data_IF_376735296386
#
_entry.id   IF_376735296386
#
_cell.length_a   1.000
_cell.length_b   1.000
_cell.length_c   1.000
_cell.angle_alpha   90.00
_cell.angle_beta   90.00
_cell.angle_gamma   90.00
#
_symmetry.space_group_name_H-M   'P 1'
#
loop_
_entity.id
_entity.type
_entity.pdbx_description
1 polymer ?
#
# COMPACT_ATOMS: atom_id res chain seq x y z
N UNK A 1 -10.89 5.85 17.43
CA UNK A 1 -10.84 4.95 16.82
C UNK A 1 -9.88 3.98 16.11
N UNK A 2 -9.78 3.21 16.00
CA UNK A 2 -8.67 2.20 15.71
C UNK A 2 -8.06 2.79 14.25
N UNK A 3 -6.60 2.34 14.43
CA UNK A 3 -5.90 2.64 13.62
C UNK A 3 -5.89 1.88 12.45
N UNK A 4 -5.44 2.47 11.14
CA UNK A 4 -5.51 1.00 9.95
C UNK A 4 -4.16 0.75 9.62
N UNK A 5 -4.11 -0.87 9.84
CA UNK A 5 -2.52 -1.34 8.95
C UNK A 5 -3.04 -1.43 7.95
N UNK A 6 -2.28 -1.12 6.76
CA UNK A 6 -2.17 -1.46 5.33
C UNK A 6 -1.09 -2.47 5.41
N UNK A 7 -1.67 -3.53 4.62
CA UNK A 7 -0.25 -4.49 4.16
C UNK A 7 -0.50 -4.73 2.69
N UNK A 8 1.36 -4.80 2.32
CA UNK A 8 1.54 -5.18 0.79
C UNK A 8 2.79 -5.63 1.25
N UNK A 9 3.26 -5.74 -0.25
CA UNK A 9 4.61 -6.70 -0.48
C UNK A 9 5.04 -6.68 -1.79
N UNK A 10 6.35 -6.70 -2.10
CA UNK A 10 6.82 -6.91 -3.32
C UNK A 10 7.06 -7.85 -3.34
N UNK A 11 7.38 -8.73 -4.98
CA UNK A 11 7.31 -9.79 -5.78
C UNK A 11 8.10 -9.82 -6.59
N UNK A 12 9.46 -10.27 -6.70
CA UNK A 12 10.27 -10.45 -8.15
C UNK A 12 10.26 -11.62 -9.08
N UNK A 13 10.80 -11.39 -10.12
CA UNK A 13 10.75 -12.39 -11.12
C UNK A 13 10.81 -13.60 -10.86
N UNK A 14 11.67 -13.70 -9.74
CA UNK A 14 12.14 -15.54 -9.12
C UNK A 14 10.72 -15.96 -8.58
N UNK A 15 9.63 -14.90 -7.97
CA UNK A 15 8.68 -15.49 -7.17
C UNK A 15 9.73 -15.69 -5.82
N UNK A 16 10.15 -14.74 -5.03
CA UNK A 16 10.34 -14.33 -3.85
C UNK A 16 9.74 -13.02 -3.24
N UNK A 17 9.46 -12.65 -2.28
CA UNK A 17 8.29 -11.86 -1.69
C UNK A 17 8.94 -11.35 -0.31
N UNK A 18 8.57 -10.14 -0.40
CA UNK A 18 9.20 -9.09 1.01
C UNK A 18 8.02 -8.85 1.20
N UNK A 19 7.21 -8.98 2.41
CA UNK A 19 6.19 -8.21 3.22
C UNK A 19 6.65 -7.01 4.05
N UNK A 20 5.84 -5.94 3.97
CA UNK A 20 5.67 -4.71 5.22
C UNK A 20 4.20 -4.25 5.04
N UNK A 21 4.27 -3.40 6.41
CA UNK A 21 2.84 -2.58 6.39
C UNK A 21 3.14 -1.11 6.80
N UNK A 22 2.05 -0.53 6.49
CA UNK A 22 1.71 0.99 7.25
C UNK A 22 1.11 1.25 8.46
N UNK A 23 0.82 1.91 9.16
CA UNK A 23 -0.16 2.24 10.29
C UNK A 23 -0.31 3.83 9.68
N UNK A 24 -1.69 3.59 9.64
CA UNK A 24 -2.50 5.10 9.84
C UNK A 24 -3.22 5.26 10.68
N UNK A 25 -2.86 7.05 10.97
CA UNK A 25 -4.51 6.97 12.14
C UNK A 25 -5.88 7.11 10.81
N UNK A 26 -6.49 7.21 11.84
CA UNK A 26 -7.59 6.99 11.55
C UNK A 26 -8.54 7.89 12.23
N UNK A 27 -8.98 9.17 11.92
CA UNK A 27 -9.59 10.08 12.64
C UNK A 27 -11.33 9.99 12.05
N UNK A 28 -11.56 9.92 10.73
CA UNK A 28 -12.46 10.35 10.35
C UNK A 28 -13.31 8.76 10.30
N UNK A 29 -12.84 7.78 11.23
CA UNK A 29 -13.25 6.39 11.24
C UNK A 29 -13.86 5.71 9.69
N UNK A 30 -13.19 6.04 8.97
CA UNK A 30 -13.31 4.86 7.63
C UNK A 30 -13.44 3.95 7.80
N UNK A 31 -14.65 3.16 7.01
CA UNK A 31 -14.58 1.57 7.16
C UNK A 31 -13.90 0.47 6.27
N UNK A 32 -13.14 -0.39 6.94
CA UNK A 32 -12.41 -1.22 6.23
C UNK A 32 -12.48 -1.87 4.66
N UNK A 33 -13.99 -1.84 4.80
CA UNK A 33 -15.06 -2.44 3.66
C UNK A 33 -15.16 -1.25 2.66
N UNK A 34 -15.30 0.08 3.03
CA UNK A 34 -14.65 1.58 2.00
C UNK A 34 -13.63 1.84 1.69
N UNK A 35 -12.46 1.23 2.12
CA UNK A 35 -10.99 1.51 2.00
C UNK A 35 -10.38 0.49 1.21
N UNK A 36 -11.13 -0.63 1.47
CA UNK A 36 -10.69 -1.78 0.21
C UNK A 36 -11.17 -1.80 -0.84
N UNK A 37 -12.45 -1.61 -1.29
CA UNK A 37 -13.08 -0.94 -2.32
C UNK A 37 -12.67 0.18 -2.74
N UNK A 38 -12.34 1.22 -2.77
CA UNK A 38 -11.55 2.42 -3.14
C UNK A 38 -9.78 2.17 -3.20
N UNK A 39 -9.16 1.29 -2.39
CA UNK A 39 -8.20 0.48 -3.06
C UNK A 39 -7.72 -0.12 -4.29
N UNK A 40 -8.96 -0.84 -3.92
CA UNK A 40 -8.93 -2.14 -5.51
C UNK A 40 -9.05 -1.24 -6.01
N UNK A 41 -9.77 -0.49 -6.53
CA UNK A 41 -10.54 0.41 -7.68
C UNK A 41 -9.02 1.55 -8.22
N UNK A 42 -8.11 1.29 -7.82
CA UNK A 42 -7.03 1.70 -7.32
C UNK A 42 -5.40 1.48 -8.01
N UNK A 43 -5.89 0.05 -8.47
CA UNK A 43 -4.78 -1.18 -8.57
C UNK A 43 -5.14 -1.33 -10.25
N UNK A 44 -3.30 -1.69 -10.72
CA UNK A 44 -3.48 -2.00 -11.78
C UNK A 44 -3.68 -3.48 -11.93
N UNK A 45 -4.39 -3.77 -12.70
CA UNK A 45 -5.16 -5.08 -12.72
C UNK A 45 -5.93 -5.79 -11.35
N UNK A 46 -6.30 -5.09 -10.59
CA UNK A 46 -6.80 -5.71 -9.20
C UNK A 46 -5.93 -6.24 -8.02
N UNK A 47 -4.47 -5.59 -8.37
CA UNK A 47 -3.51 -6.68 -7.68
C UNK A 47 -1.89 -5.57 -7.26
N UNK A 48 -1.93 -5.05 -8.75
CA UNK A 48 -0.91 -3.85 -8.44
C UNK A 48 -0.87 -2.32 -7.85
N UNK A 49 0.52 -1.83 -7.27
CA UNK A 49 0.30 -0.55 -7.34
C UNK A 49 1.78 -0.36 -7.53
N UNK A 50 1.89 1.17 -8.08
CA UNK A 50 3.99 1.50 -7.68
C UNK A 50 3.73 2.16 -6.05
N UNK A 51 4.65 1.68 -5.15
CA UNK A 51 4.91 2.46 -4.23
C UNK A 51 4.87 3.80 -3.54
N UNK A 52 6.27 4.17 -4.81
CA UNK A 52 6.29 5.33 -4.74
C UNK A 52 5.35 6.32 -4.98
N UNK A 53 4.40 6.17 -6.13
CA UNK A 53 3.12 6.77 -6.41
C UNK A 53 2.69 7.37 -5.38
N UNK A 54 2.38 5.89 -4.56
CA UNK A 54 1.45 5.74 -3.23
C UNK A 54 1.91 6.67 -1.82
N UNK A 55 3.42 7.06 -2.43
CA UNK A 55 3.96 7.51 -0.97
C UNK A 55 4.05 6.38 -0.13
N UNK A 56 4.23 5.20 -0.09
CA UNK A 56 4.98 3.91 -0.08
C UNK A 56 6.61 3.54 0.61
N UNK A 57 7.21 2.27 1.56
CA UNK A 57 8.11 2.39 1.37
C UNK A 57 8.67 1.49 0.29
N UNK A 58 9.40 1.58 -0.43
CA UNK A 58 9.18 0.40 -1.44
C UNK A 58 10.46 -1.06 -1.39
N UNK A 59 9.81 -1.84 -1.07
CA UNK A 59 10.42 -2.92 -0.60
C UNK A 59 11.23 -3.89 -1.03
N UNK A 60 11.97 -3.13 -2.50
CA UNK A 60 12.58 -4.24 -3.26
C UNK A 60 13.85 -5.20 -2.37
N UNK A 61 14.32 -6.22 -2.82
CA UNK A 61 15.12 -7.18 -2.52
C UNK A 61 16.48 -6.66 -2.66
N UNK A 62 17.41 -7.19 -1.36
CA UNK A 62 19.12 -6.98 -2.19
C UNK A 62 20.05 -6.75 -3.61
N UNK A 63 18.72 -8.00 -3.78
CA UNK A 63 19.22 -8.64 -4.84
C UNK A 63 18.10 -8.08 -6.26
N UNK A 64 18.23 -6.93 -6.42
CA UNK A 64 17.05 -5.98 -7.59
C UNK A 64 17.49 -6.10 -8.90
N UNK A 65 17.25 -6.64 -10.03
CA UNK A 65 17.84 -6.27 -11.50
C UNK A 65 16.37 -5.99 -12.21
N UNK A 66 16.29 -4.76 -12.24
CA UNK A 66 15.20 -3.47 -13.27
C UNK A 66 15.11 -3.86 -14.30
N UNK A 67 15.69 -4.92 -14.99
CA UNK A 67 15.36 -5.54 -16.61
C UNK A 67 14.83 -6.27 -16.80
N UNK A 68 14.17 -7.21 -15.37
CA UNK A 68 13.58 -8.40 -14.94
C UNK A 68 12.60 -8.47 -13.41
N UNK A 69 13.26 -7.97 -12.93
CA UNK A 69 12.50 -7.74 -12.01
C UNK A 69 10.87 -6.25 -11.99
N UNK A 70 10.00 -6.77 -11.56
CA UNK A 70 8.81 -6.12 -11.80
C UNK A 70 9.53 -4.98 -10.29
N UNK A 71 9.06 -3.53 -10.84
CA UNK A 71 8.82 -2.54 -10.21
C UNK A 71 7.15 -1.69 -9.31
N UNK A 72 6.66 -2.48 -9.47
CA UNK A 72 5.55 -3.16 -8.89
C UNK A 72 5.11 -3.55 -7.43
N UNK A 73 4.28 -2.95 -6.33
CA UNK A 73 3.83 -4.01 -5.40
C UNK A 73 2.69 -4.47 -5.32
N UNK A 74 2.30 -5.28 -4.75
CA UNK A 74 1.00 -6.16 -4.15
C UNK A 74 0.11 -5.75 -3.07
N UNK A 75 -0.93 -5.16 -3.17
CA UNK A 75 -1.81 -5.02 -2.16
C UNK A 75 -2.53 -6.51 -1.61
N UNK A 76 -2.32 -6.36 -0.12
CA UNK A 76 -2.54 -7.94 0.57
C UNK A 76 -3.31 -7.42 1.26
N UNK A 77 -3.71 -6.58 1.99
CA UNK A 77 -4.82 -6.28 2.80
C UNK A 77 -5.16 -5.13 3.50
N UNK A 78 -6.45 -4.44 4.43
CA UNK A 78 -6.42 -3.53 5.40
C UNK A 78 -7.36 -4.09 6.38
N UNK A 79 -6.79 -3.50 7.82
CA UNK A 79 -7.20 -4.28 9.31
C UNK A 79 -7.33 -3.01 10.05
N UNK A 80 -8.23 -3.02 11.24
CA UNK A 80 -8.00 -2.22 12.18
C UNK A 80 -7.05 -2.56 13.32
N UNK A 81 -6.18 -1.79 13.56
CA UNK A 81 -5.30 -2.04 14.60
C UNK A 81 -5.20 -1.16 15.90
N UNK A 82 -5.07 -1.52 16.95
CA UNK A 82 -4.64 -0.68 18.16
C UNK A 82 -3.09 0.02 18.77
N UNK A 83 -1.93 -0.39 17.14
CA UNK A 83 -1.31 -0.40 17.50
C UNK A 83 -0.83 1.40 17.06
N UNK A 84 0.44 1.88 17.75
CA UNK A 84 0.69 3.30 17.15
C UNK A 84 0.57 3.36 15.54
N UNK A 85 0.30 3.99 15.16
CA UNK A 85 0.70 4.86 13.79
C UNK A 85 1.99 5.34 12.96
N UNK A 86 2.67 4.59 12.42
CA UNK A 86 4.18 4.47 12.13
C UNK A 86 4.29 5.49 10.42
N UNK A 87 3.23 6.25 10.12
CA UNK A 87 3.03 6.84 9.17
C UNK A 87 3.00 8.63 9.11
N UNK A 88 4.04 9.39 8.52
CA UNK A 88 3.98 10.98 8.82
C UNK A 88 2.57 11.41 8.65
N UNK A 89 1.51 10.61 7.81
CA UNK A 89 0.19 10.72 6.78
C UNK A 89 -0.79 10.24 7.52
N UNK A 90 -2.04 10.89 7.82
CA UNK A 90 -3.54 10.29 8.10
C UNK A 90 -3.62 9.46 6.93
N UNK A 91 -5.03 8.35 7.24
CA UNK A 91 -5.22 7.61 6.17
C UNK A 91 -6.02 8.81 5.07
N UNK A 92 -6.51 9.80 5.44
CA UNK A 92 -7.70 10.36 4.35
C UNK A 92 -6.34 11.14 3.76
N UNK A 93 -5.33 11.85 4.45
CA UNK A 93 -4.45 12.39 3.03
C UNK A 93 -3.61 10.86 2.42
N UNK A 94 -3.28 10.06 2.93
CA UNK A 94 -2.80 8.79 1.65
C UNK A 94 -3.98 8.66 1.01
N UNK A 95 -5.37 8.45 0.90
CA UNK A 95 -6.38 8.69 0.05
C UNK A 95 -6.33 9.62 -0.30
N UNK A 96 -6.04 10.84 -0.30
CA UNK A 96 -5.82 11.89 -1.05
C UNK A 96 -4.55 11.76 -2.36
N UNK A 97 -3.33 11.29 -1.79
CA UNK A 97 -2.35 11.11 -2.60
C UNK A 97 -2.89 10.27 -3.83
N UNK A 98 -3.40 8.57 -3.10
CA UNK A 98 -3.42 7.54 -4.05
C UNK A 98 -4.72 8.22 -5.25
N UNK A 99 -5.51 9.20 -4.68
CA UNK A 99 -6.81 9.12 -5.73
C UNK A 99 -5.86 10.50 -6.55
N UNK A 100 -4.82 11.35 -6.49
CA UNK A 100 -4.09 12.23 -7.13
C UNK A 100 -3.34 11.65 -8.86
N UNK A 101 -2.89 10.46 -8.08
CA UNK A 101 -2.13 9.59 -8.32
C UNK A 101 -2.70 8.52 -9.96
N UNK A 102 -2.19 9.78 -11.18
CA UNK A 102 -2.29 9.27 -12.55
C UNK A 102 -2.18 7.82 -12.46
N UNK A 103 -3.35 6.67 -12.64
CA UNK A 103 -2.87 5.05 -13.55
C UNK A 103 -2.79 5.13 -15.26
N UNK A 104 -1.09 5.05 -15.37
CA UNK A 104 -0.74 4.78 -16.72
C UNK A 104 -1.57 4.13 -17.98
#
# INVERSE_FOLDING_TARGET
MPNILFHYLYRNSGNYKKYDFVIFTNPDNVNLSELEGFIKSKLIWSEWFYAEDWKLPELFLPFFDFRIDPTWHEFESVEYTDEVANSPITLAEFMEVVNNTKQL
#
